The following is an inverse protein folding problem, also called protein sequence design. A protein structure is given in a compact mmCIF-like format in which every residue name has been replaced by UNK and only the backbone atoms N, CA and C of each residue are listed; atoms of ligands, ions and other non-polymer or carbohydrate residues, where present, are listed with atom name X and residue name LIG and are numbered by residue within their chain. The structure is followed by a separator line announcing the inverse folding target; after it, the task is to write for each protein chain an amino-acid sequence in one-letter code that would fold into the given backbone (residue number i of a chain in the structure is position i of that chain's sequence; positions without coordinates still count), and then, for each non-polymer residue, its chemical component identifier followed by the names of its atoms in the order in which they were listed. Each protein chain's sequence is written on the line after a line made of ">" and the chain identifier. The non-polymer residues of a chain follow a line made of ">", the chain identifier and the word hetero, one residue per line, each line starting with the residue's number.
data_IF_196226121778
#
_entry.id   IF_196226121778
#
_cell.length_a   1.000
_cell.length_b   1.000
_cell.length_c   1.000
_cell.angle_alpha   90.00
_cell.angle_beta   90.00
_cell.angle_gamma   90.00
#
_symmetry.space_group_name_H-M   'P 1'
#
loop_
_entity.id
_entity.type
_entity.pdbx_description
1 polymer ?
#
# COMPACT_ATOMS: atom_id res chain seq x y z
N UNK A 1 22.97 19.24 36.84
CA UNK A 1 22.58 19.72 35.18
C UNK A 1 21.25 18.29 35.43
N UNK A 2 19.98 19.02 35.50
CA UNK A 2 18.63 18.34 34.95
C UNK A 2 18.61 17.60 33.60
N UNK A 3 18.16 16.52 34.29
CA UNK A 3 17.53 15.31 33.16
C UNK A 3 16.32 15.72 32.64
N UNK A 4 16.33 16.62 31.59
CA UNK A 4 15.30 17.04 30.95
C UNK A 4 14.99 16.09 29.74
N UNK A 5 14.37 14.62 30.07
CA UNK A 5 13.58 13.99 29.39
C UNK A 5 12.49 14.47 28.32
N UNK A 6 12.32 14.93 27.22
CA UNK A 6 11.26 15.42 26.33
C UNK A 6 9.96 14.30 26.76
N UNK A 7 8.61 14.86 26.75
CA UNK A 7 7.62 14.61 26.82
C UNK A 7 7.20 13.13 25.69
N UNK A 8 7.22 12.37 25.58
CA UNK A 8 6.66 10.94 24.82
C UNK A 8 5.60 12.13 24.04
N UNK A 9 6.10 11.67 22.30
CA UNK A 9 5.20 12.88 21.51
C UNK A 9 3.71 12.11 21.60
N UNK A 10 2.49 12.86 21.21
CA UNK A 10 1.10 12.27 20.86
C UNK A 10 1.05 11.41 19.97
N UNK A 11 0.57 9.71 21.08
CA UNK A 11 -0.28 9.26 19.42
C UNK A 11 -0.76 9.73 18.20
N UNK A 12 -0.40 9.80 17.05
CA UNK A 12 -1.40 10.35 16.02
C UNK A 12 -2.38 8.09 16.19
N UNK A 13 -3.42 9.44 16.09
CA UNK A 13 -5.06 8.54 16.37
C UNK A 13 -5.14 8.72 14.64
N UNK A 14 -4.53 6.79 14.58
CA UNK A 14 -4.84 6.15 13.28
C UNK A 14 -6.12 7.03 12.24
N UNK A 15 -6.17 7.11 11.24
CA UNK A 15 -7.66 7.69 10.15
C UNK A 15 -8.51 6.52 10.03
N UNK A 16 -9.60 6.38 10.41
CA UNK A 16 -10.09 5.57 9.89
C UNK A 16 -10.30 4.68 8.75
N UNK A 17 -9.55 5.71 7.31
CA UNK A 17 -9.02 4.58 6.45
C UNK A 17 -7.74 3.22 6.75
N UNK A 18 -6.92 3.76 7.78
CA UNK A 18 -5.78 2.97 8.02
C UNK A 18 -6.54 1.89 9.04
N UNK A 19 -7.48 2.37 9.78
CA UNK A 19 -8.17 1.39 10.70
C UNK A 19 -8.89 0.38 9.80
N UNK A 20 -9.28 0.74 8.97
CA UNK A 20 -10.13 -0.30 7.72
C UNK A 20 -9.03 -0.41 7.03
N UNK A 21 -7.92 -0.25 6.34
CA UNK A 21 -6.77 -0.86 5.27
C UNK A 21 -5.93 -2.32 6.82
N UNK A 22 -6.41 -1.65 7.71
CA UNK A 22 -5.34 -2.75 8.75
C UNK A 22 -6.49 -3.63 8.49
N UNK A 23 -7.57 -3.98 9.22
CA UNK A 23 -9.24 -4.76 8.86
C UNK A 23 -9.13 -5.47 7.99
N UNK A 24 -8.89 -4.83 6.27
CA UNK A 24 -9.02 -5.56 5.51
C UNK A 24 -7.77 -6.48 5.26
N UNK A 25 -6.09 -6.18 5.46
CA UNK A 25 -5.04 -7.07 5.99
C UNK A 25 -5.23 -8.02 7.21
N UNK A 26 -6.03 -7.63 7.97
CA UNK A 26 -6.50 -8.82 9.54
C UNK A 26 -7.01 -10.22 8.61
N UNK A 27 -7.26 -9.74 7.10
CA UNK A 27 -8.36 -11.23 6.37
C UNK A 27 -7.67 -11.63 5.99
N UNK A 28 -6.06 -11.56 5.68
CA UNK A 28 -4.99 -11.73 4.49
C UNK A 28 -4.37 -12.79 5.48
N UNK A 29 -4.43 -13.99 4.92
CA UNK A 29 -3.06 -15.20 5.77
C UNK A 29 -1.86 -14.65 5.12
N UNK A 30 -0.94 -14.63 6.38
CA UNK A 30 0.17 -14.45 5.86
C UNK A 30 1.16 -15.06 4.70
N UNK A 31 1.54 -14.55 3.82
CA UNK A 31 2.47 -14.57 2.24
C UNK A 31 1.54 -15.17 1.62
N UNK A 32 -0.20 -14.45 1.71
CA UNK A 32 -0.88 -14.84 0.95
C UNK A 32 -0.94 -13.77 -0.13
N UNK A 33 -0.69 -12.39 -0.10
CA UNK A 33 -0.25 -11.74 -1.06
C UNK A 33 0.95 -10.72 -0.39
N UNK A 34 2.24 -10.87 -1.08
CA UNK A 34 2.97 -10.04 -0.89
C UNK A 34 3.53 -9.12 -2.17
N UNK A 35 4.14 -7.97 -1.56
CA UNK A 35 4.39 -7.18 -2.55
C UNK A 35 6.20 -5.94 -2.03
N UNK A 36 6.68 -5.80 -3.24
CA UNK A 36 7.89 -4.94 -3.29
C UNK A 36 7.60 -4.10 -4.56
N UNK A 37 8.52 -3.08 -3.66
CA UNK A 37 8.73 -1.66 -4.36
C UNK A 37 9.56 -1.93 -5.21
N UNK A 38 9.47 -1.63 -6.77
CA UNK A 38 10.73 -1.91 -7.76
C UNK A 38 11.07 -0.35 -8.39
N UNK A 39 10.10 0.70 -7.90
CA UNK A 39 10.42 1.67 -8.35
C UNK A 39 9.97 2.64 -7.30
N UNK A 40 10.45 3.33 -6.95
CA UNK A 40 9.58 4.31 -5.80
C UNK A 40 8.96 5.82 -6.09
N UNK A 41 7.63 5.81 -5.43
CA UNK A 41 6.77 7.17 -6.12
C UNK A 41 7.32 8.17 -5.56
N UNK A 42 6.68 9.61 -6.14
CA UNK A 42 6.81 10.77 -5.45
C UNK A 42 6.10 11.09 -4.62
N UNK A 43 6.59 11.82 -3.11
CA UNK A 43 6.14 12.24 -2.04
C UNK A 43 5.39 11.29 -1.34
N UNK A 44 4.50 11.52 -0.48
CA UNK A 44 4.12 10.47 0.85
C UNK A 44 2.40 10.18 0.75
N UNK A 45 1.72 10.96 -0.20
CA UNK A 45 0.36 10.96 -0.36
C UNK A 45 -0.14 9.24 -0.38
N UNK A 46 -1.14 9.16 -0.06
CA UNK A 46 -1.56 7.44 -0.54
C UNK A 46 -3.00 7.79 -0.56
N UNK A 47 -3.68 6.94 -1.76
CA UNK A 47 -4.59 7.39 -1.77
C UNK A 47 -5.59 6.74 -1.16
N UNK A 48 -6.79 7.40 -0.95
CA UNK A 48 -8.02 7.04 -0.03
C UNK A 48 -8.94 6.35 -0.47
N UNK A 49 -9.77 5.86 0.26
CA UNK A 49 -11.18 5.17 -0.28
C UNK A 49 -12.45 5.91 -0.60
N UNK A 50 -12.41 5.68 -1.89
CA UNK A 50 -13.62 6.67 -2.75
C UNK A 50 -12.15 7.34 -3.62
N UNK A 51 -11.62 7.69 -3.41
CA UNK A 51 -10.67 8.54 -4.63
C UNK A 51 -10.37 7.32 -5.79
N UNK A 52 -10.69 8.23 -7.17
CA UNK A 52 -10.42 7.70 -8.60
C UNK A 52 -9.07 7.62 -8.73
N UNK A 53 -8.37 6.25 -9.03
CA UNK A 53 -7.38 6.02 -9.15
C UNK A 53 -6.62 5.37 -10.62
N UNK A 54 -5.74 6.21 -11.35
CA UNK A 54 -5.41 5.51 -12.53
C UNK A 54 -4.35 4.67 -12.58
N UNK A 55 -4.31 3.34 -13.00
CA UNK A 55 -3.30 2.83 -12.98
C UNK A 55 -2.84 1.71 -14.37
N UNK A 56 -1.99 1.34 -14.56
CA UNK A 56 -1.22 0.47 -15.39
C UNK A 56 -1.11 -0.69 -15.03
N UNK A 57 -1.41 -2.06 -15.59
CA UNK A 57 -1.07 -3.02 -14.83
C UNK A 57 -0.47 -4.08 -15.45
N UNK A 58 0.01 -5.07 -15.09
CA UNK A 58 0.35 -6.74 -16.19
C UNK A 58 -0.10 -7.70 -14.93
N UNK A 59 -1.23 -8.31 -15.22
CA UNK A 59 -1.39 -9.49 -14.61
C UNK A 59 -0.45 -11.11 -15.34
N UNK A 60 0.57 -11.80 -14.40
CA UNK A 60 1.12 -12.66 -15.07
C UNK A 60 1.25 -14.08 -13.88
N UNK A 61 1.13 -15.55 -14.89
CA UNK A 61 1.15 -16.46 -13.63
C UNK A 61 2.63 -16.78 -13.28
N UNK A 62 2.90 -17.30 -12.18
CA UNK A 62 3.97 -18.15 -11.81
C UNK A 62 4.97 -18.30 -13.10
N UNK A 63 4.66 -18.94 -14.24
CA UNK A 63 5.35 -19.17 -15.51
C UNK A 63 5.65 -18.38 -16.39
N UNK A 64 5.26 -17.28 -15.93
CA UNK A 64 5.50 -15.97 -16.47
C UNK A 64 4.56 -15.77 -17.83
N UNK A 65 3.18 -16.03 -17.63
CA UNK A 65 2.51 -16.22 -18.88
C UNK A 65 1.61 -14.66 -18.59
N UNK A 66 1.09 -13.79 -19.87
CA UNK A 66 0.16 -12.98 -19.39
C UNK A 66 -1.15 -13.00 -19.48
N UNK A 67 -1.78 -12.87 -18.79
CA UNK A 67 -3.32 -13.69 -18.23
C UNK A 67 -3.77 -12.06 -18.77
N UNK A 68 -3.37 -11.23 -18.06
CA UNK A 68 -4.30 -9.53 -18.93
C UNK A 68 -3.54 -8.31 -18.31
N UNK A 69 -3.62 -7.54 -19.55
CA UNK A 69 -2.78 -6.24 -19.06
C UNK A 69 -3.86 -5.09 -19.71
N UNK A 70 -3.46 -3.78 -18.62
CA UNK A 70 -3.82 -2.80 -19.54
C UNK A 70 -2.76 -1.85 -20.15
N UNK A 71 -1.68 -2.52 -20.96
CA UNK A 71 -1.04 -1.89 -21.54
C UNK A 71 -1.11 -1.86 -22.91
N UNK A 72 -1.14 -1.22 -23.87
CA UNK A 72 -1.81 -1.22 -25.55
C UNK A 72 -0.59 -2.37 -26.18
N UNK A 73 0.52 -2.62 -25.61
CA UNK A 73 1.61 -3.49 -26.28
C UNK A 73 1.22 -5.03 -26.09
N UNK A 74 -0.01 -5.23 -25.25
CA UNK A 74 -0.32 -6.37 -24.42
C UNK A 74 -1.91 -6.79 -24.99
N UNK A 75 -2.87 -5.31 -25.68
CA UNK A 75 -3.82 -5.64 -25.84
C UNK A 75 -4.49 -4.16 -26.08
#
# INVERSE_FOLDING_TARGET
>A
MSHDDPPPAPAKKKSPAEEAAEKRREKLTPGSLMKAVIRSGRGDATPADGDQVILHCTIRTMEGIVVNSTRREHG
#
